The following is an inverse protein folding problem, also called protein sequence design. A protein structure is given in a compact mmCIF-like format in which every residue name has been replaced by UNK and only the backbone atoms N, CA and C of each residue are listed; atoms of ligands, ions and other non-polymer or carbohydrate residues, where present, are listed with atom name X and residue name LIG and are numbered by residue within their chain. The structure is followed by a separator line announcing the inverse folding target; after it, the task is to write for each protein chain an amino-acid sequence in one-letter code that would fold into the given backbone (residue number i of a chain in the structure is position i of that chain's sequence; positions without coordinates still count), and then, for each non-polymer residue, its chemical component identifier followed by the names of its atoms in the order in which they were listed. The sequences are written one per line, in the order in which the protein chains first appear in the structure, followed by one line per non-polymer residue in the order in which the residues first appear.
data_IF_048105919412
#
_entry.id   IF_048105919412
#
_cell.length_a   1.000
_cell.length_b   1.000
_cell.length_c   1.000
_cell.angle_alpha   90.00
_cell.angle_beta   90.00
_cell.angle_gamma   90.00
#
_symmetry.space_group_name_H-M   'P 1'
#
loop_
_entity.id
_entity.type
_entity.pdbx_description
1 polymer ?
#
# COMPACT_ATOMS: atom_id res chain seq x y z
N UNK A 1 -18.42 -14.70 2.73
CA UNK A 1 -18.52 -13.71 2.17
C UNK A 1 -18.30 -12.41 3.52
N UNK A 2 -18.60 -12.82 4.47
CA UNK A 2 -18.30 -12.01 5.87
C UNK A 2 -17.12 -11.73 6.20
N UNK A 3 -16.02 -12.94 6.13
CA UNK A 3 -14.79 -12.22 6.60
C UNK A 3 -13.89 -11.75 5.75
N UNK A 4 -14.13 -12.08 4.59
CA UNK A 4 -13.67 -10.77 3.58
C UNK A 4 -14.21 -9.14 3.58
N UNK A 5 -15.04 -9.14 4.00
CA UNK A 5 -15.63 -7.58 4.26
C UNK A 5 -14.78 -7.29 5.65
N UNK A 6 -14.53 -7.76 6.33
CA UNK A 6 -14.33 -7.37 7.61
C UNK A 6 -12.24 -7.31 7.84
N UNK A 7 -11.96 -8.09 6.66
CA UNK A 7 -10.72 -7.72 6.50
C UNK A 7 -10.20 -6.99 5.68
N UNK A 8 -11.16 -6.56 4.85
CA UNK A 8 -11.36 -4.98 3.94
C UNK A 8 -11.87 -3.45 4.45
N UNK A 9 -12.59 -3.96 5.47
CA UNK A 9 -12.60 -2.63 6.76
C UNK A 9 -11.42 -2.76 7.56
N UNK A 10 -10.69 -3.55 7.66
CA UNK A 10 -9.73 -3.54 8.67
C UNK A 10 -8.32 -3.20 7.91
N UNK A 11 -8.41 -3.31 6.88
CA UNK A 11 -7.51 -3.11 5.73
C UNK A 11 -7.16 -1.48 5.13
N UNK A 12 -8.86 -0.74 5.10
CA UNK A 12 -9.29 0.50 4.85
C UNK A 12 -8.92 1.22 5.85
N UNK A 13 -9.20 1.15 7.73
CA UNK A 13 -8.80 1.93 8.65
C UNK A 13 -7.32 1.81 8.33
N UNK A 14 -6.30 0.78 8.51
CA UNK A 14 -5.24 0.37 8.60
C UNK A 14 -4.79 1.58 7.63
N UNK A 15 -5.56 1.79 6.23
CA UNK A 15 -4.69 2.28 5.17
C UNK A 15 -5.04 4.06 5.71
N UNK A 16 -5.89 4.12 6.17
CA UNK A 16 -6.53 5.27 6.35
C UNK A 16 -5.60 6.32 7.29
N UNK A 17 -5.49 5.43 8.45
CA UNK A 17 -4.07 6.14 9.52
C UNK A 17 -3.31 5.54 9.02
N UNK A 18 -2.66 5.13 8.23
CA UNK A 18 -0.96 5.29 7.79
C UNK A 18 -0.95 6.39 6.73
N UNK A 19 -2.17 6.69 5.64
CA UNK A 19 -2.29 7.57 5.26
C UNK A 19 -2.42 9.24 5.59
N UNK A 20 -3.21 9.27 6.66
CA UNK A 20 -2.94 10.75 7.57
C UNK A 20 -1.96 10.65 8.11
N UNK A 21 -0.77 9.80 8.66
CA UNK A 21 0.35 9.89 9.41
C UNK A 21 1.40 10.07 8.18
N UNK A 22 1.32 9.49 7.30
CA UNK A 22 1.88 10.01 5.89
C UNK A 22 2.00 11.17 5.41
N UNK A 23 0.53 11.60 5.38
CA UNK A 23 0.79 13.24 4.47
C UNK A 23 0.78 14.31 5.56
N UNK A 24 0.68 13.51 7.27
CA UNK A 24 1.08 15.10 8.39
C UNK A 24 2.82 14.84 8.44
N UNK A 25 3.95 13.83 8.26
CA UNK A 25 5.04 13.47 7.69
C UNK A 25 5.55 13.75 6.70
N UNK A 26 5.00 14.06 5.46
CA UNK A 26 5.02 14.98 4.20
C UNK A 26 4.94 16.29 4.93
N UNK A 27 4.03 16.89 4.62
CA UNK A 27 3.79 18.50 5.29
C UNK A 27 4.68 18.75 6.38
N UNK A 28 5.31 17.99 7.27
CA UNK A 28 5.59 18.63 8.24
C UNK A 28 7.36 18.39 7.98
N UNK A 29 7.91 17.42 7.76
CA UNK A 29 9.24 16.53 7.40
C UNK A 29 9.91 17.55 5.66
N UNK A 30 8.79 17.48 5.18
CA UNK A 30 9.39 18.05 3.71
C UNK A 30 9.17 19.33 3.74
N UNK A 31 8.09 20.35 4.15
CA UNK A 31 7.97 21.49 4.07
C UNK A 31 8.51 21.83 5.02
N UNK A 32 9.28 21.80 6.34
CA UNK A 32 9.82 22.56 7.33
C UNK A 32 11.05 21.96 7.70
N UNK A 33 11.74 20.61 7.32
CA UNK A 33 13.26 20.61 7.55
C UNK A 33 13.57 20.50 6.28
N UNK A 34 13.22 20.08 4.53
CA UNK A 34 14.04 20.10 3.39
C UNK A 34 14.07 21.35 2.74
N UNK A 35 12.70 22.61 3.13
CA UNK A 35 12.91 24.06 2.56
C UNK A 35 12.52 23.86 1.21
N UNK A 36 12.33 22.50 1.19
CA UNK A 36 12.01 22.28 -0.74
C UNK A 36 10.49 22.88 -1.05
N UNK A 37 10.39 24.36 -1.19
CA UNK A 37 9.12 24.69 -2.00
C UNK A 37 8.46 23.80 -3.00
N UNK A 38 9.11 22.85 -3.69
CA UNK A 38 9.03 21.99 -4.91
C UNK A 38 7.95 21.10 -4.23
N UNK A 39 7.75 20.42 -3.15
CA UNK A 39 7.25 19.40 -2.62
C UNK A 39 5.76 20.52 -2.15
N UNK A 40 4.86 20.09 -3.32
CA UNK A 40 3.40 20.54 -3.22
C UNK A 40 2.21 20.11 -2.18
N UNK A 41 1.19 20.29 -1.90
CA UNK A 41 0.40 19.84 -1.37
C UNK A 41 -0.27 18.33 -2.18
N UNK A 42 -0.53 19.01 -3.67
CA UNK A 42 -0.19 17.99 -4.54
C UNK A 42 0.17 16.56 -4.28
N UNK A 43 1.57 16.57 -4.22
CA UNK A 43 2.65 15.33 -4.11
C UNK A 43 2.36 14.66 -2.96
N UNK A 44 1.84 15.42 -1.40
CA UNK A 44 1.58 14.69 -0.46
C UNK A 44 0.13 14.08 -0.23
N UNK A 45 -1.00 14.77 -1.13
CA UNK A 45 -2.03 14.32 -1.28
C UNK A 45 -2.22 12.69 -2.24
N UNK A 46 -1.32 12.70 -3.14
CA UNK A 46 -0.86 11.87 -3.94
C UNK A 46 -0.14 10.60 -3.41
N UNK A 47 0.84 11.09 -2.84
CA UNK A 47 1.87 9.49 -1.55
C UNK A 47 0.36 8.94 -1.12
N UNK A 48 -0.26 10.03 -0.48
CA UNK A 48 -1.08 9.40 0.41
C UNK A 48 -2.11 8.62 0.03
N UNK A 49 -2.32 8.65 -0.79
CA UNK A 49 -3.58 7.93 -1.77
C UNK A 49 -3.33 7.11 -2.40
N UNK A 50 -2.23 7.12 -2.69
CA UNK A 50 -1.09 5.55 -3.18
C UNK A 50 -0.72 4.56 -2.02
N UNK A 51 -0.91 5.10 -0.91
CA UNK A 51 -0.27 4.61 0.39
C UNK A 51 -1.98 3.32 0.76
N UNK A 52 -2.50 4.36 1.01
CA UNK A 52 -4.17 3.72 0.98
C UNK A 52 -4.19 2.32 -0.26
N UNK A 53 -4.10 2.76 -1.30
CA UNK A 53 -4.56 1.76 -2.37
C UNK A 53 -3.56 0.84 -2.19
N UNK A 54 -2.68 1.00 -1.99
CA UNK A 54 -1.39 -0.25 -1.76
C UNK A 54 -1.71 -1.15 -0.22
N UNK A 55 -1.65 -0.43 0.53
CA UNK A 55 -2.33 -1.55 1.67
C UNK A 55 -3.20 -1.88 1.86
N UNK A 56 -4.24 -1.59 0.56
CA UNK A 56 -5.66 -2.37 0.42
C UNK A 56 -5.40 -3.76 -0.62
N UNK A 57 -4.79 -3.71 -1.35
CA UNK A 57 -4.21 -4.27 -2.22
C UNK A 57 -3.09 -5.71 -1.74
N UNK A 58 -2.29 -5.04 -0.31
CA UNK A 58 -1.36 -6.05 0.00
C UNK A 58 -2.32 -6.90 0.72
N UNK A 59 -3.10 -6.35 1.51
CA UNK A 59 -3.54 -7.04 2.29
C UNK A 59 -4.76 -8.51 1.28
N UNK A 60 -5.60 -7.90 0.20
CA UNK A 60 -5.88 -8.37 -0.88
C UNK A 60 -5.12 -9.86 -1.65
N UNK A 61 -3.95 -9.50 -1.90
CA UNK A 61 -2.53 -9.96 -2.05
C UNK A 61 -2.28 -11.11 -0.89
N UNK A 62 -1.86 -10.80 0.82
CA UNK A 62 -1.59 -11.37 1.50
C UNK A 62 -2.15 -12.21 1.78
N UNK A 63 -4.26 -12.30 1.71
CA UNK A 63 -4.84 -13.21 2.12
C UNK A 63 -4.89 -14.55 0.79
N UNK A 64 -4.67 -13.98 -0.37
CA UNK A 64 -5.19 -14.70 -1.27
C UNK A 64 -4.20 -15.36 -1.80
N UNK A 65 -2.43 -15.54 -1.60
CA UNK A 65 -1.42 -15.87 -2.19
C UNK A 65 -1.35 -17.15 -1.07
N UNK A 66 -1.82 -17.37 0.08
CA UNK A 66 -1.50 -18.75 1.12
C UNK A 66 -2.69 -19.37 0.45
N UNK A 67 -3.82 -18.98 0.22
CA UNK A 67 -4.81 -19.82 -0.22
C UNK A 67 -4.36 -20.66 -1.38
N UNK A 68 -3.72 -20.05 -2.29
CA UNK A 68 -3.97 -20.28 -3.82
C UNK A 68 -2.35 -21.19 -3.44
N UNK A 69 -1.81 -20.96 -2.75
CA UNK A 69 -0.03 -21.99 -2.93
C UNK A 69 -0.80 -23.25 -2.17
N UNK A 70 -1.36 -23.40 -1.22
CA UNK A 70 -2.19 -24.47 -0.64
C UNK A 70 -2.43 -24.77 -1.71
N UNK A 71 -3.61 -24.76 -2.57
CA UNK A 71 -4.20 -25.04 -3.91
C UNK A 71 -2.80 -25.85 -4.32
N UNK A 72 -2.28 -25.43 -4.87
CA UNK A 72 -1.18 -25.61 -5.96
C UNK A 72 -0.13 -26.60 -5.34
N UNK A 73 -0.55 -27.21 -3.88
CA UNK A 73 0.48 -28.16 -2.94
C UNK A 73 1.76 -27.87 -2.58
N UNK A 74 1.98 -26.50 -2.74
CA UNK A 74 2.71 -25.84 -1.95
C UNK A 74 3.03 -25.59 -0.25
N UNK A 75 3.87 -25.72 0.10
CA UNK A 75 3.76 -25.94 2.24
C UNK A 75 3.31 -23.85 2.34
N UNK A 76 2.37 -23.44 2.51
CA UNK A 76 1.98 -22.25 2.83
C UNK A 76 3.31 -21.50 4.01
N UNK A 77 3.63 -22.32 4.97
CA UNK A 77 4.29 -21.95 6.32
C UNK A 77 5.37 -21.38 6.10
N UNK A 78 6.35 -22.37 4.60
CA UNK A 78 7.81 -21.82 4.02
C UNK A 78 7.59 -20.79 3.20
N UNK A 79 6.49 -20.65 2.17
CA UNK A 79 6.84 -19.67 1.38
C UNK A 79 5.95 -18.77 1.59
N UNK A 80 5.04 -18.63 2.02
CA UNK A 80 4.32 -17.62 2.25
C UNK A 80 4.93 -15.79 2.67
N UNK A 81 5.85 -16.45 3.35
CA UNK A 81 6.69 -15.06 3.97
C UNK A 81 7.61 -14.15 3.40
N UNK A 82 8.44 -15.09 2.45
CA UNK A 82 9.34 -14.13 1.17
C UNK A 82 8.54 -14.15 -0.37
N UNK A 83 7.56 -14.90 -0.38
CA UNK A 83 6.83 -14.71 -1.51
C UNK A 83 5.75 -13.64 -1.25
N UNK A 84 4.71 -13.39 -0.26
CA UNK A 84 4.44 -12.17 -0.17
C UNK A 84 4.75 -10.73 -0.53
N UNK A 85 5.89 -10.77 0.38
CA UNK A 85 6.76 -9.68 0.67
C UNK A 85 6.63 -9.34 -0.78
N UNK A 86 7.46 -10.02 -1.90
CA UNK A 86 8.04 -9.58 -2.94
C UNK A 86 6.76 -9.36 -4.30
N UNK A 87 5.92 -9.90 -4.01
CA UNK A 87 4.68 -9.89 -4.69
C UNK A 87 3.79 -8.88 -4.26
N UNK A 88 3.82 -8.38 -2.95
CA UNK A 88 3.53 -7.31 -2.69
C UNK A 88 4.56 -6.11 -3.27
N UNK A 89 5.48 -5.87 -3.14
CA UNK A 89 6.45 -4.95 -3.52
C UNK A 89 6.55 -4.50 -5.11
N UNK A 90 6.45 -5.78 -6.19
CA UNK A 90 6.23 -5.39 -7.39
C UNK A 90 4.65 -4.66 -7.63
N UNK A 91 3.69 -5.22 -7.13
CA UNK A 91 2.16 -4.60 -7.34
C UNK A 91 1.99 -3.24 -6.66
N UNK A 92 3.09 -2.74 -5.48
CA UNK A 92 3.09 -1.06 -4.84
C UNK A 92 3.65 -0.63 -5.57
N UNK A 93 5.08 -0.97 -6.42
CA UNK A 93 5.51 0.19 -7.10
C UNK A 93 4.91 -0.09 -8.73
N UNK A 94 4.00 -1.11 -9.21
CA UNK A 94 3.06 -0.72 -10.55
C UNK A 94 2.05 0.28 -10.09
N UNK A 95 1.39 0.41 -8.80
CA UNK A 95 0.30 1.26 -8.46
C UNK A 95 1.32 2.81 -7.91
N UNK A 96 2.09 2.86 -7.60
CA UNK A 96 2.55 4.07 -7.30
C UNK A 96 3.48 5.00 -8.64
N UNK A 97 3.78 3.71 -9.67
CA UNK A 97 4.55 4.53 -10.95
C UNK A 97 3.13 4.67 -11.57
N UNK A 98 1.96 4.07 -11.88
CA UNK A 98 0.41 4.14 -12.37
C UNK A 98 -0.01 5.49 -11.46
N UNK A 99 -0.27 5.83 -10.52
CA UNK A 99 -0.71 6.96 -9.90
C UNK A 99 0.49 8.06 -9.89
N UNK A 100 1.53 8.11 -10.06
CA UNK A 100 2.63 9.01 -10.02
C UNK A 100 2.50 9.28 -11.87
N UNK A 101 2.05 8.17 -12.80
CA UNK A 101 2.31 8.92 -13.96
C UNK A 101 0.23 9.32 -14.28
N UNK A 102 -0.30 9.47 -13.64
CA UNK A 102 -1.66 10.11 -13.91
C UNK A 102 -1.62 11.21 -12.77
N UNK A 103 -1.02 11.41 -12.14
CA UNK A 103 -1.05 13.02 -11.41
C UNK A 103 0.14 13.54 -11.67
N UNK A 104 1.22 13.06 -11.85
CA UNK A 104 2.53 14.44 -12.27
C UNK A 104 2.53 14.35 -13.86
N UNK A 105 1.76 13.78 -14.42
CA UNK A 105 1.75 13.92 -15.83
C UNK A 105 0.25 14.47 -16.14
#
# INVERSE_FOLDING_TARGET
PRVILKELLTALFCGLTLAAVCFGKVMLVDGLMFGNASVTVYVALVVSCTILLTVMVAKIVGCSLPIIAKKLGFDPAVMASPFITTAVDAISLLIYFGIASIMLF
#
